data_IF_733441109328
#
_entry.id   IF_733441109328
#
_cell.length_a   1.000
_cell.length_b   1.000
_cell.length_c   1.000
_cell.angle_alpha   90.00
_cell.angle_beta   90.00
_cell.angle_gamma   90.00
#
_symmetry.space_group_name_H-M   'P 1'
#
loop_
_entity.id
_entity.type
_entity.pdbx_description
1 polymer ?
#
# COMPACT_ATOMS: atom_id res chain seq x y z
N UNK A 1 -16.82 13.26 -26.58
CA UNK A 1 -17.84 13.95 -25.55
C UNK A 1 -18.01 15.26 -26.61
N UNK A 2 -19.44 15.70 -26.86
CA UNK A 2 -19.30 17.07 -27.31
C UNK A 2 -20.36 18.03 -25.76
N UNK A 3 -18.98 18.83 -25.45
CA UNK A 3 -19.72 19.01 -24.55
C UNK A 3 -20.06 20.81 -24.63
N UNK A 4 -21.09 21.18 -24.59
CA UNK A 4 -21.80 22.95 -24.78
C UNK A 4 -21.74 23.41 -23.66
N UNK A 5 -20.62 24.61 -23.62
CA UNK A 5 -20.36 25.80 -22.83
C UNK A 5 -21.24 26.71 -23.03
N UNK A 6 -21.98 27.38 -22.04
CA UNK A 6 -23.38 28.36 -21.59
C UNK A 6 -22.84 29.15 -19.93
N UNK A 7 -23.00 30.07 -20.72
CA UNK A 7 -22.79 31.10 -19.69
C UNK A 7 -23.79 31.09 -18.56
N UNK A 8 -23.70 31.25 -17.19
CA UNK A 8 -24.27 31.12 -15.79
C UNK A 8 -26.21 31.62 -16.04
N UNK A 9 -25.75 33.08 -17.03
CA UNK A 9 -27.41 34.00 -17.26
C UNK A 9 -28.23 32.99 -17.88
N UNK A 10 -27.32 32.53 -19.36
CA UNK A 10 -27.91 31.90 -20.27
C UNK A 10 -28.43 30.52 -19.78
N UNK A 11 -27.70 29.63 -19.03
CA UNK A 11 -28.41 28.35 -18.30
C UNK A 11 -29.42 28.69 -17.21
N UNK A 12 -29.35 29.74 -17.03
CA UNK A 12 -30.45 30.03 -16.15
C UNK A 12 -31.90 30.42 -16.93
N UNK A 13 -31.70 31.19 -18.34
CA UNK A 13 -32.80 31.93 -19.11
C UNK A 13 -33.32 30.22 -19.87
N UNK A 14 -32.13 29.22 -20.45
CA UNK A 14 -32.72 28.20 -21.32
C UNK A 14 -32.56 27.13 -20.69
N UNK A 15 -32.99 27.03 -19.62
CA UNK A 15 -32.76 25.60 -18.42
C UNK A 15 -33.47 24.81 -18.50
N UNK A 16 -34.66 24.78 -19.53
CA UNK A 16 -35.27 23.27 -19.91
C UNK A 16 -35.17 22.91 -21.10
N UNK A 17 -34.72 24.39 -22.14
CA UNK A 17 -34.25 23.34 -23.74
C UNK A 17 -32.53 22.48 -23.25
N UNK A 18 -31.43 23.13 -22.12
CA UNK A 18 -30.94 22.21 -21.68
C UNK A 18 -31.13 20.95 -21.48
N UNK A 19 -31.94 20.98 -20.60
CA UNK A 19 -32.52 19.32 -20.11
C UNK A 19 -32.82 18.53 -20.55
N UNK A 20 -33.74 18.98 -21.94
CA UNK A 20 -33.97 18.22 -22.86
C UNK A 20 -32.92 17.98 -23.65
N UNK A 21 -31.90 18.62 -24.14
CA UNK A 21 -31.05 18.22 -24.78
C UNK A 21 -30.04 17.25 -24.35
N UNK A 22 -29.73 17.18 -23.03
CA UNK A 22 -28.90 16.35 -21.98
C UNK A 22 -29.43 15.02 -21.92
N UNK A 23 -30.85 15.37 -21.84
CA UNK A 23 -31.70 13.82 -21.82
C UNK A 23 -31.75 13.08 -22.82
N UNK A 24 -31.99 14.22 -23.94
CA UNK A 24 -31.98 13.72 -25.92
C UNK A 24 -30.12 12.51 -25.86
N UNK A 25 -29.69 13.01 -24.79
CA UNK A 25 -28.18 12.47 -25.07
C UNK A 25 -27.11 13.36 -25.95
N UNK A 26 -27.47 14.60 -26.11
CA UNK A 26 -26.81 15.36 -27.66
C UNK A 26 -25.14 16.28 -26.69
N UNK A 27 -24.90 15.91 -25.35
CA UNK A 27 -24.11 16.36 -24.72
C UNK A 27 -24.03 16.95 -23.74
N UNK A 28 -22.86 17.38 -22.65
CA UNK A 28 -22.97 17.09 -21.65
C UNK A 28 -22.76 19.08 -21.87
N UNK A 29 -23.54 19.95 -20.75
CA UNK A 29 -23.54 21.23 -20.54
C UNK A 29 -22.57 21.56 -19.62
N UNK A 30 -21.53 22.41 -19.80
CA UNK A 30 -20.49 23.43 -18.99
C UNK A 30 -21.33 24.56 -18.85
N UNK A 31 -21.13 24.91 -17.15
CA UNK A 31 -21.91 26.28 -17.29
C UNK A 31 -20.42 27.02 -16.93
N UNK A 32 -20.10 28.00 -17.18
CA UNK A 32 -18.94 28.86 -16.84
C UNK A 32 -19.60 30.11 -16.44
N UNK A 33 -19.06 30.81 -14.97
CA UNK A 33 -19.51 32.16 -14.46
C UNK A 33 -18.06 33.00 -14.53
N UNK A 34 -18.19 34.27 -15.01
CA UNK A 34 -16.92 35.19 -14.76
C UNK A 34 -15.62 34.00 -15.61
N UNK A 35 -15.71 33.34 -16.50
CA UNK A 35 -14.49 32.94 -16.47
C UNK A 35 -14.06 31.45 -16.27
N UNK A 36 -14.95 31.12 -15.40
CA UNK A 36 -14.43 29.49 -14.51
C UNK A 36 -15.55 28.84 -14.85
N UNK A 37 -15.30 27.50 -14.99
CA UNK A 37 -15.96 26.85 -14.69
C UNK A 37 -16.96 26.41 -13.36
N UNK A 38 -18.43 25.88 -13.32
CA UNK A 38 -18.46 26.38 -12.22
C UNK A 38 -19.42 25.25 -11.80
N UNK A 39 -20.18 24.90 -12.79
CA UNK A 39 -21.70 23.58 -12.68
C UNK A 39 -21.30 22.85 -13.94
N UNK A 40 -21.76 21.60 -14.10
CA UNK A 40 -21.64 20.73 -15.17
C UNK A 40 -23.51 20.16 -14.70
N UNK A 41 -23.82 20.02 -16.22
CA UNK A 41 -25.64 19.09 -16.52
C UNK A 41 -25.23 17.87 -16.77
N UNK A 42 -25.40 16.82 -16.81
CA UNK A 42 -25.25 15.38 -16.92
C UNK A 42 -26.30 14.78 -16.77
N UNK A 43 -26.97 13.58 -17.91
CA UNK A 43 -27.96 12.82 -17.72
C UNK A 43 -27.72 12.34 -16.21
N UNK A 44 -28.99 12.44 -15.04
CA UNK A 44 -28.70 11.38 -14.40
C UNK A 44 -28.41 9.82 -13.85
N UNK A 45 -28.83 8.91 -15.23
CA UNK A 45 -27.91 8.04 -15.34
C UNK A 45 -26.42 7.98 -15.34
N UNK A 46 -26.04 8.97 -15.62
CA UNK A 46 -24.42 9.10 -15.76
C UNK A 46 -24.16 9.56 -14.46
N UNK A 47 -24.66 10.36 -13.89
CA UNK A 47 -23.88 11.09 -12.67
C UNK A 47 -23.99 9.65 -11.36
N UNK A 48 -25.05 8.85 -11.83
CA UNK A 48 -25.21 7.53 -10.19
C UNK A 48 -23.95 6.50 -10.99
N UNK A 49 -23.45 6.44 -12.28
CA UNK A 49 -22.10 5.49 -12.91
C UNK A 49 -21.08 6.13 -12.29
N UNK A 50 -20.98 7.74 -12.08
CA UNK A 50 -19.54 8.36 -12.01
C UNK A 50 -19.87 8.19 -10.35
N UNK A 51 -20.79 8.24 -9.46
CA UNK A 51 -21.30 8.44 -7.97
C UNK A 51 -21.00 6.76 -7.52
N UNK A 52 -21.29 6.10 -8.08
CA UNK A 52 -20.37 4.75 -7.74
C UNK A 52 -18.95 4.46 -7.65
N UNK A 53 -18.27 4.82 -8.92
CA UNK A 53 -17.30 4.64 -9.02
C UNK A 53 -16.23 5.68 -8.14
N UNK A 54 -16.60 6.36 -7.83
CA UNK A 54 -16.14 7.50 -6.90
C UNK A 54 -16.30 6.83 -5.84
N UNK A 55 -17.16 6.25 -5.43
CA UNK A 55 -17.55 5.56 -3.78
C UNK A 55 -16.64 4.10 -3.45
N UNK A 56 -16.53 3.39 -4.80
CA UNK A 56 -15.43 2.56 -4.86
C UNK A 56 -13.96 3.45 -4.67
N UNK A 57 -13.59 4.15 -5.06
CA UNK A 57 -12.55 5.19 -4.76
C UNK A 57 -12.01 5.52 -3.65
N UNK A 58 -12.84 5.76 -2.87
CA UNK A 58 -13.25 6.37 -1.61
C UNK A 58 -13.26 5.65 -0.79
N UNK A 59 -13.83 4.37 -1.14
CA UNK A 59 -13.80 2.86 -0.09
C UNK A 59 -11.94 2.45 -0.38
N UNK A 60 -11.71 2.54 -1.38
CA UNK A 60 -10.21 2.43 -1.36
C UNK A 60 -9.35 2.81 -0.79
N UNK A 61 -9.64 4.58 -0.69
CA UNK A 61 -8.20 5.44 -0.07
C UNK A 61 -9.00 5.29 1.23
N UNK A 62 -9.97 5.15 1.72
CA UNK A 62 -10.87 5.30 3.40
C UNK A 62 -9.86 4.06 3.62
N UNK A 63 -9.97 2.81 2.89
CA UNK A 63 -8.93 1.48 3.72
C UNK A 63 -8.14 1.74 3.82
N UNK A 64 -7.13 2.29 2.52
CA UNK A 64 -5.72 2.52 2.48
C UNK A 64 -5.34 3.22 3.60
N UNK A 65 -6.08 4.58 4.02
CA UNK A 65 -5.52 5.45 4.79
C UNK A 65 -5.93 4.93 6.51
N UNK A 66 -7.11 4.05 6.98
CA UNK A 66 -6.88 3.10 7.82
C UNK A 66 -5.85 1.86 7.64
N UNK A 67 -4.89 1.54 6.96
CA UNK A 67 -4.29 0.86 7.03
C UNK A 67 -2.71 2.21 7.00
N UNK A 68 -2.85 2.67 6.64
CA UNK A 68 -1.98 3.96 6.68
C UNK A 68 -1.81 4.83 7.87
N UNK A 69 -2.64 4.49 9.18
CA UNK A 69 -2.41 4.70 10.06
C UNK A 69 -1.90 3.70 11.02
N UNK A 70 -1.66 2.38 10.59
CA UNK A 70 -0.72 1.79 11.43
C UNK A 70 0.19 1.43 10.87
N UNK A 71 0.99 2.10 10.07
CA UNK A 71 2.68 2.44 9.62
C UNK A 71 3.03 3.84 10.32
N UNK A 72 2.94 3.94 11.54
CA UNK A 72 4.06 4.34 12.43
C UNK A 72 5.33 4.22 11.88
N UNK A 73 6.12 4.85 11.26
CA UNK A 73 7.84 4.53 11.32
C UNK A 73 8.05 4.48 12.64
N UNK A 74 8.72 3.25 12.57
CA UNK A 74 10.17 3.11 14.22
C UNK A 74 10.72 4.41 14.08
N UNK A 75 10.89 4.83 15.06
CA UNK A 75 11.45 6.26 15.55
C UNK A 75 12.66 6.04 16.46
N UNK A 76 13.90 6.03 15.98
CA UNK A 76 14.89 5.61 16.30
C UNK A 76 15.85 7.15 17.08
N UNK A 77 16.07 7.24 18.34
CA UNK A 77 16.69 7.62 19.20
C UNK A 77 17.49 7.32 19.13
N UNK A 78 19.14 8.33 18.47
CA UNK A 78 20.18 7.95 18.55
C UNK A 78 21.28 8.73 19.87
N UNK A 79 20.61 9.43 20.07
CA UNK A 79 20.98 9.97 21.07
C UNK A 79 20.79 9.50 22.52
N UNK A 80 20.00 8.66 22.47
CA UNK A 80 19.39 8.00 23.69
C UNK A 80 19.49 6.41 23.30
N UNK A 81 19.86 6.02 22.33
CA UNK A 81 19.99 4.58 22.16
C UNK A 81 18.58 3.91 22.16
N UNK A 82 17.39 4.66 21.92
CA UNK A 82 16.07 3.60 22.08
C UNK A 82 15.20 4.13 20.97
N UNK A 83 14.41 3.09 20.41
CA UNK A 83 13.79 2.83 19.46
C UNK A 83 12.44 2.76 20.07
N UNK A 84 11.43 3.63 19.36
CA UNK A 84 9.62 3.25 19.74
C UNK A 84 9.62 2.88 18.67
N UNK A 85 8.74 1.27 18.49
CA UNK A 85 7.97 0.67 17.87
C UNK A 85 6.56 0.70 17.84
N UNK A 86 5.63 1.08 17.07
CA UNK A 86 4.13 0.93 16.78
C UNK A 86 4.24 -0.69 17.46
N UNK A 87 3.00 -0.68 18.53
CA UNK A 87 2.16 -1.69 18.72
C UNK A 87 1.82 -2.83 17.66
N UNK A 88 1.71 -2.86 16.44
CA UNK A 88 1.18 -3.28 16.06
C UNK A 88 2.40 -3.96 14.72
N UNK A 89 3.48 -2.80 14.74
CA UNK A 89 4.24 -3.75 14.31
C UNK A 89 5.62 -4.86 15.30
N UNK A 90 5.26 -4.36 16.48
CA UNK A 90 5.83 -5.79 17.74
C UNK A 90 4.85 -6.67 17.23
N UNK A 91 3.69 -6.70 17.63
CA UNK A 91 2.70 -8.00 17.49
C UNK A 91 3.34 -8.64 16.04
N UNK A 92 3.56 -8.17 14.62
CA UNK A 92 3.87 -8.59 13.49
C UNK A 92 5.41 -9.03 13.45
N UNK A 93 6.45 -8.65 14.54
CA UNK A 93 7.84 -8.79 14.40
C UNK A 93 7.82 -10.34 15.23
N UNK A 94 7.00 -10.42 16.96
CA UNK A 94 6.98 -11.36 17.58
C UNK A 94 6.37 -12.80 16.85
N UNK A 95 5.29 -12.70 16.29
CA UNK A 95 4.74 -13.32 15.19
C UNK A 95 5.22 -14.01 14.31
N UNK A 96 6.06 -12.97 13.40
CA UNK A 96 7.53 -13.65 12.31
C UNK A 96 8.31 -14.39 13.47
N UNK A 97 9.00 -14.11 14.83
CA UNK A 97 10.04 -14.81 15.81
C UNK A 97 9.42 -16.39 15.80
N UNK A 98 8.45 -16.47 15.91
CA UNK A 98 7.65 -17.49 16.70
C UNK A 98 8.11 -18.50 15.69
N UNK A 99 7.55 -18.05 14.35
CA UNK A 99 7.66 -19.28 13.34
C UNK A 99 8.86 -19.23 12.70
N UNK A 100 9.46 -18.42 13.01
CA UNK A 100 11.42 -18.19 13.04
C UNK A 100 11.72 -19.72 14.08
N UNK A 101 11.65 -19.38 14.93
CA UNK A 101 11.88 -20.10 16.36
C UNK A 101 11.57 -21.59 15.83
N UNK A 102 10.27 -21.94 15.31
CA UNK A 102 9.38 -23.61 15.50
C UNK A 102 10.53 -23.78 14.60
N UNK A 103 11.02 -23.26 13.33
CA UNK A 103 12.07 -24.17 12.76
C UNK A 103 13.34 -24.84 13.61
N UNK A 104 14.06 -23.64 14.01
CA UNK A 104 14.68 -24.13 14.95
C UNK A 104 14.69 -25.46 15.79
N UNK A 105 13.72 -25.08 16.24
CA UNK A 105 13.01 -26.42 17.60
C UNK A 105 13.14 -27.45 16.64
N UNK A 106 11.87 -27.78 15.67
CA UNK A 106 12.37 -28.52 14.73
C UNK A 106 13.94 -28.98 14.26
N UNK A 107 14.50 -28.62 14.22
CA UNK A 107 16.44 -28.78 13.74
C UNK A 107 16.42 -29.55 15.30
N UNK A 108 16.63 -28.94 16.29
CA UNK A 108 17.04 -29.47 17.79
C UNK A 108 16.28 -30.60 18.18
N UNK A 109 15.06 -31.08 17.82
CA UNK A 109 14.54 -32.34 17.91
C UNK A 109 15.47 -33.26 16.75
N UNK A 110 15.87 -33.03 16.03
CA UNK A 110 16.22 -33.87 14.70
C UNK A 110 17.66 -34.00 14.79
N UNK A 111 18.58 -33.11 15.64
CA UNK A 111 19.38 -33.44 15.80
C UNK A 111 20.24 -34.70 16.82
N UNK A 112 21.36 -35.48 15.88
CA UNK A 112 22.24 -36.33 16.79
C UNK A 112 22.56 -35.82 18.24
N UNK A 113 22.64 -36.46 19.05
CA UNK A 113 23.10 -36.09 20.86
C UNK A 113 24.52 -36.75 20.40
N UNK A 114 24.90 -35.87 20.00
CA UNK A 114 26.82 -36.09 19.69
C UNK A 114 27.46 -35.26 20.97
N UNK A 115 28.68 -36.42 21.60
CA UNK A 115 29.45 -35.60 22.58
C UNK A 115 30.19 -34.35 22.33
N UNK A 116 30.34 -33.71 23.04
CA UNK A 116 30.89 -32.59 23.01
C UNK A 116 32.29 -32.25 22.14
N UNK A 117 33.24 -33.09 22.44
CA UNK A 117 34.43 -33.64 21.84
C UNK A 117 34.32 -33.85 19.89
N UNK A 118 33.37 -35.22 19.99
CA UNK A 118 33.27 -35.19 18.80
C UNK A 118 32.55 -34.44 17.69
N UNK A 119 31.98 -33.09 18.10
CA UNK A 119 31.21 -32.14 17.71
C UNK A 119 32.67 -31.21 17.74
N UNK A 120 33.58 -30.84 18.28
CA UNK A 120 34.31 -29.96 18.48
C UNK A 120 35.56 -30.67 17.08
N UNK A 121 35.78 -31.67 16.92
CA UNK A 121 36.26 -32.31 15.98
C UNK A 121 35.61 -32.31 14.36
N UNK A 122 34.22 -32.08 14.50
CA UNK A 122 33.74 -32.32 13.15
C UNK A 122 33.88 -30.71 13.09
N UNK A 123 33.80 -29.63 13.89
CA UNK A 123 33.80 -28.45 13.35
C UNK A 123 35.24 -28.22 13.49
N UNK A 124 36.15 -28.18 13.70
CA UNK A 124 37.51 -28.34 13.54
C UNK A 124 37.96 -28.84 12.14
N UNK A 125 37.76 -29.76 11.65
CA UNK A 125 37.59 -30.15 10.28
C UNK A 125 37.05 -29.44 9.41
N UNK A 126 35.58 -29.14 9.50
CA UNK A 126 35.18 -27.81 8.34
C UNK A 126 35.59 -26.58 8.59
N UNK A 127 36.62 -26.42 9.80
CA UNK A 127 37.30 -25.26 9.08
C UNK A 127 38.00 -25.19 8.84
N UNK A 128 38.85 -26.48 8.62
CA UNK A 128 40.08 -26.54 8.03
C UNK A 128 39.52 -26.62 6.76
N UNK A 129 38.88 -27.31 6.14
CA UNK A 129 38.35 -27.39 4.74
C UNK A 129 37.72 -26.32 3.94
N UNK A 130 37.17 -25.03 4.57
CA UNK A 130 36.82 -24.12 4.69
C UNK A 130 38.29 -23.01 4.01
N UNK A 131 38.95 -23.37 5.44
CA UNK A 131 40.37 -22.25 4.99
C UNK A 131 41.48 -22.85 4.09
N UNK A 132 41.29 -24.33 3.54
CA UNK A 132 41.92 -24.63 2.78
C UNK A 132 41.38 -24.02 1.27
N UNK A 133 40.25 -24.11 1.39
CA UNK A 133 38.76 -23.71 -0.18
C UNK A 133 39.64 -22.24 0.27
N UNK A 134 39.48 -21.33 1.08
CA UNK A 134 39.76 -20.01 0.87
C UNK A 134 40.97 -19.61 0.88
N UNK A 135 42.22 -20.65 0.88
CA UNK A 135 43.18 -20.13 0.36
C UNK A 135 43.85 -19.78 -0.80
N UNK A 136 43.80 -18.28 -0.96
CA UNK A 136 44.40 -17.53 -2.16
C UNK A 136 45.24 -18.70 -3.03
N UNK A 137 44.44 -18.93 -4.09
CA UNK A 137 45.19 -19.25 -5.50
C UNK A 137 46.13 -18.74 -5.65
N UNK A 138 47.99 -19.18 -5.46
CA UNK A 138 48.88 -18.42 -5.55
C UNK A 138 48.85 -17.60 -6.73
N UNK A 139 49.41 -16.18 -6.74
CA UNK A 139 50.21 -15.36 -7.13
C UNK A 139 51.72 -15.96 -7.73
#
# INVERSE_FOLDING_TARGET
>A
MVTTTVKSGEARTRFRDLLDQVLAGKGDVMIERNGKDVAVMIPAADYEQIRGKLDTIRAVREAAATYAVKRGQARINTEDSTATIPLDMYTKLVAEREARFEVIDRIRENAPDLPEEEIEEIVAEAVRKVRAENAPSGS
#
